data_IF_794385199413
#
_entry.id   IF_794385199413
#
_cell.length_a   1.000
_cell.length_b   1.000
_cell.length_c   1.000
_cell.angle_alpha   90.00
_cell.angle_beta   90.00
_cell.angle_gamma   90.00
#
_symmetry.space_group_name_H-M   'P 1'
#
loop_
_entity.id
_entity.type
_entity.pdbx_description
1 polymer ?
#
# COMPACT_ATOMS: atom_id res chain seq x y z
N UNK A 1 12.41 -32.82 -17.64
CA UNK A 1 13.36 -31.84 -17.37
C UNK A 1 12.45 -30.13 -17.53
N UNK A 2 12.65 -29.75 -15.44
CA UNK A 2 12.10 -28.68 -15.89
C UNK A 2 12.47 -27.40 -16.79
N UNK A 3 11.52 -26.67 -17.31
CA UNK A 3 12.46 -25.32 -18.03
C UNK A 3 11.94 -24.30 -17.43
N UNK A 4 12.92 -23.68 -17.21
CA UNK A 4 12.95 -22.32 -16.38
C UNK A 4 12.98 -20.97 -17.20
N UNK A 5 11.92 -20.30 -16.51
CA UNK A 5 11.97 -18.82 -17.80
C UNK A 5 12.43 -17.56 -16.68
N UNK A 6 13.04 -16.54 -17.74
CA UNK A 6 13.02 -15.12 -16.62
C UNK A 6 12.14 -14.55 -17.58
N UNK A 7 11.83 -13.75 -16.19
CA UNK A 7 10.54 -12.96 -16.38
C UNK A 7 11.15 -11.70 -15.44
N UNK A 8 10.23 -10.56 -15.42
CA UNK A 8 10.28 -9.09 -14.61
C UNK A 8 8.88 -8.97 -14.44
N UNK A 9 8.55 -8.78 -12.95
CA UNK A 9 7.29 -8.80 -12.07
C UNK A 9 7.53 -7.62 -11.27
N UNK A 10 6.68 -6.86 -11.48
CA UNK A 10 6.75 -5.43 -10.74
C UNK A 10 8.78 -5.10 -10.50
N UNK A 11 8.58 -4.60 -11.85
CA UNK A 11 10.41 -4.02 -11.76
C UNK A 11 11.54 -5.12 -11.52
N UNK A 12 11.20 -6.16 -11.08
CA UNK A 12 12.41 -7.26 -10.42
C UNK A 12 12.36 -8.40 -11.59
N UNK A 13 13.37 -9.05 -11.90
CA UNK A 13 13.70 -10.12 -12.69
C UNK A 13 14.12 -11.14 -11.52
N UNK A 14 12.99 -12.47 -11.96
CA UNK A 14 12.85 -13.15 -11.54
C UNK A 14 13.23 -14.79 -12.42
N UNK A 15 13.86 -15.94 -12.07
CA UNK A 15 13.89 -17.32 -12.44
C UNK A 15 12.60 -18.05 -12.29
N UNK A 16 11.76 -18.40 -12.76
CA UNK A 16 10.33 -19.62 -12.82
C UNK A 16 10.08 -20.58 -13.33
N UNK A 17 9.75 -21.38 -12.72
CA UNK A 17 9.25 -22.55 -13.46
C UNK A 17 8.50 -22.39 -14.49
N UNK A 18 8.42 -23.33 -15.75
CA UNK A 18 7.79 -23.31 -16.55
C UNK A 18 5.74 -23.09 -16.59
N UNK A 19 5.75 -23.88 -15.38
CA UNK A 19 4.06 -24.33 -14.75
C UNK A 19 3.88 -23.58 -13.87
N UNK A 20 4.66 -23.15 -13.26
CA UNK A 20 4.86 -21.96 -12.50
C UNK A 20 4.37 -20.37 -13.05
N UNK A 21 4.82 -20.19 -13.93
CA UNK A 21 4.45 -19.28 -15.08
C UNK A 21 3.22 -19.29 -15.39
N UNK A 22 2.97 -20.37 -16.00
CA UNK A 22 1.31 -20.49 -16.83
C UNK A 22 0.51 -20.43 -15.55
N UNK A 23 0.90 -20.57 -14.87
CA UNK A 23 0.06 -20.51 -13.65
C UNK A 23 -0.11 -19.11 -13.17
N UNK A 24 0.79 -18.18 -13.27
CA UNK A 24 0.96 -16.66 -12.40
C UNK A 24 0.51 -15.76 -13.95
N UNK A 25 0.78 -16.27 -15.37
CA UNK A 25 -0.09 -15.53 -16.33
C UNK A 25 -1.76 -15.69 -16.13
N UNK A 26 -1.78 -16.92 -16.36
CA UNK A 26 -3.36 -16.84 -16.18
C UNK A 26 -3.73 -16.31 -14.62
N UNK A 27 -3.20 -16.09 -14.02
CA UNK A 27 -3.64 -14.61 -12.83
C UNK A 27 -3.55 -13.38 -13.22
N UNK A 28 -2.67 -12.97 -13.64
CA UNK A 28 -2.52 -11.76 -14.02
C UNK A 28 -3.62 -11.34 -15.25
N UNK A 29 -3.74 -12.65 -16.02
CA UNK A 29 -4.43 -12.12 -17.15
C UNK A 29 -6.43 -12.04 -16.70
N UNK A 30 -6.67 -12.91 -15.71
CA UNK A 30 -8.22 -13.06 -14.75
C UNK A 30 -8.32 -11.65 -14.19
N UNK A 31 -7.10 -11.32 -13.02
CA UNK A 31 -7.18 -9.63 -12.67
C UNK A 31 -6.78 -8.52 -13.09
N UNK A 32 -6.21 -8.49 -14.83
CA UNK A 32 -6.46 -7.30 -16.06
C UNK A 32 -7.91 -7.58 -16.04
N UNK A 33 -8.17 -8.52 -16.72
CA UNK A 33 -9.85 -8.60 -17.00
C UNK A 33 -11.04 -7.98 -16.13
N UNK A 34 -10.80 -8.26 -15.20
CA UNK A 34 -11.32 -7.84 -13.65
C UNK A 34 -11.82 -6.30 -13.97
N UNK A 35 -10.44 -5.79 -13.67
CA UNK A 35 -10.20 -4.50 -13.39
C UNK A 35 -10.12 -3.23 -14.51
N UNK A 36 -10.32 -4.34 -16.07
CA UNK A 36 -9.97 -3.61 -17.14
C UNK A 36 -11.16 -2.25 -17.27
N UNK A 37 -12.19 -2.51 -16.40
CA UNK A 37 -13.23 -1.02 -16.57
C UNK A 37 -13.26 -0.21 -15.50
N UNK A 38 -11.87 -0.49 -14.44
CA UNK A 38 -11.84 0.73 -13.08
C UNK A 38 -10.92 1.60 -13.54
N UNK A 39 -10.99 2.87 -13.31
CA UNK A 39 -10.00 3.95 -13.45
C UNK A 39 -9.30 3.80 -12.69
N UNK A 40 -7.98 3.84 -13.51
CA UNK A 40 -6.60 3.83 -12.16
C UNK A 40 -6.40 2.06 -12.76
N UNK A 41 -6.78 1.23 -13.26
CA UNK A 41 -6.70 -0.08 -13.87
C UNK A 41 -4.77 -0.68 -13.76
N UNK A 42 -3.78 0.16 -14.64
CA UNK A 42 -3.02 0.37 -14.98
C UNK A 42 -1.95 0.63 -13.22
N UNK A 43 -2.24 1.40 -12.46
CA UNK A 43 -2.24 1.58 -11.52
C UNK A 43 -2.09 -0.03 -10.78
N UNK A 44 -3.61 -0.18 -10.71
CA UNK A 44 -3.84 -1.24 -9.89
C UNK A 44 -2.88 -2.34 -9.54
N UNK A 45 -2.72 -2.65 -11.47
CA UNK A 45 -1.82 -3.82 -11.62
C UNK A 45 -0.23 -3.92 -11.51
N UNK A 46 0.04 -2.17 -11.47
CA UNK A 46 1.59 -2.12 -11.51
C UNK A 46 1.97 -2.71 -10.04
N UNK A 47 1.15 -2.19 -9.16
CA UNK A 47 0.53 -1.82 -7.32
C UNK A 47 0.88 -3.41 -6.88
N UNK A 48 -0.20 -4.58 -7.91
CA UNK A 48 -0.28 -5.72 -7.56
C UNK A 48 0.84 -6.66 -7.85
N UNK A 49 1.20 -6.20 -9.00
CA UNK A 49 2.78 -6.72 -10.01
C UNK A 49 3.81 -6.25 -8.59
N UNK A 50 4.01 -5.37 -8.04
CA UNK A 50 4.78 -4.62 -6.96
C UNK A 50 4.77 -5.78 -5.78
N UNK A 51 3.66 -6.24 -5.32
CA UNK A 51 3.24 -6.99 -4.13
C UNK A 51 3.73 -8.45 -4.41
N UNK A 52 3.32 -8.41 -5.75
CA UNK A 52 3.77 -9.89 -5.95
C UNK A 52 5.13 -10.77 -6.34
N UNK A 53 5.57 -9.23 -6.34
CA UNK A 53 7.39 -9.35 -6.50
C UNK A 53 8.11 -9.22 -5.22
N UNK A 54 7.65 -8.34 -4.26
CA UNK A 54 7.87 -8.54 -2.91
C UNK A 54 7.47 -9.99 -1.88
N UNK A 55 6.18 -10.50 -2.42
CA UNK A 55 6.56 -11.83 -1.89
C UNK A 55 7.00 -12.75 -2.36
N UNK A 56 7.94 -13.17 -3.73
CA UNK A 56 8.79 -14.01 -4.06
C UNK A 56 9.98 -13.48 -3.92
N UNK A 57 10.23 -12.18 -3.48
CA UNK A 57 11.64 -11.85 -2.53
C UNK A 57 11.79 -12.43 -0.94
N UNK A 58 10.29 -12.47 -0.74
CA UNK A 58 10.78 -12.53 0.77
C UNK A 58 10.59 -14.25 0.64
N UNK A 59 9.88 -15.10 0.23
CA UNK A 59 9.87 -16.43 -0.18
C UNK A 59 11.39 -17.21 -0.75
N UNK A 60 11.86 -16.48 -1.69
CA UNK A 60 13.28 -16.82 -2.07
C UNK A 60 14.16 -16.95 -1.25
N UNK A 61 14.23 -16.47 0.19
CA UNK A 61 15.18 -16.56 1.04
C UNK A 61 15.81 -17.22 0.58
N UNK A 62 16.78 -17.36 0.11
CA UNK A 62 18.25 -18.50 -0.36
C UNK A 62 17.68 -19.42 -1.90
N UNK A 63 17.05 -19.71 -2.09
CA UNK A 63 16.45 -20.00 -3.34
C UNK A 63 16.40 -19.36 -4.67
N UNK A 64 16.79 -19.94 -5.74
CA UNK A 64 16.99 -19.27 -6.96
C UNK A 64 16.13 -19.20 -8.03
N UNK A 65 14.73 -19.94 -7.75
CA UNK A 65 13.81 -20.14 -8.52
C UNK A 65 12.50 -20.22 -8.11
N UNK A 66 11.32 -19.75 -8.52
CA UNK A 66 10.28 -19.24 -8.18
C UNK A 66 9.36 -20.54 -8.63
N UNK A 67 8.91 -21.87 -7.52
CA UNK A 67 8.15 -22.52 -7.84
C UNK A 67 6.95 -22.88 -7.78
N UNK A 68 6.27 -23.86 -8.47
CA UNK A 68 4.23 -23.59 -8.91
C UNK A 68 4.11 -23.40 -7.24
N UNK A 69 4.45 -23.86 -5.78
CA UNK A 69 4.03 -23.90 -4.94
C UNK A 69 3.94 -22.26 -4.10
N UNK A 70 5.25 -21.55 -4.29
CA UNK A 70 5.51 -20.28 -4.08
C UNK A 70 4.01 -19.47 -5.00
N UNK A 71 4.15 -19.97 -5.71
CA UNK A 71 2.93 -19.02 -6.83
C UNK A 71 1.50 -19.21 -6.11
N UNK A 72 1.24 -20.43 -5.79
CA UNK A 72 -0.16 -20.76 -5.21
C UNK A 72 -0.11 -20.15 -3.74
N UNK A 73 0.72 -20.29 -3.13
CA UNK A 73 0.52 -19.66 -1.84
C UNK A 73 0.37 -18.01 -1.60
N UNK A 74 1.16 -17.52 -2.91
CA UNK A 74 1.00 -15.94 -3.60
C UNK A 74 0.01 -15.52 -3.96
N UNK A 75 -0.81 -16.32 -4.46
CA UNK A 75 -2.47 -16.18 -5.01
C UNK A 75 -3.30 -16.09 -3.95
N UNK A 76 -3.12 -17.34 -3.26
CA UNK A 76 -3.60 -17.23 -1.91
C UNK A 76 -3.86 -16.14 -0.88
N UNK A 77 -2.35 -15.59 -0.91
CA UNK A 77 -2.25 -14.53 0.14
C UNK A 77 -2.78 -13.12 -0.64
N UNK A 78 -2.68 -12.85 -2.52
CA UNK A 78 -3.30 -12.01 -2.99
C UNK A 78 -5.06 -12.20 -2.98
N UNK A 79 -5.64 -13.17 -2.59
CA UNK A 79 -6.98 -13.85 -3.22
C UNK A 79 -7.06 -13.69 -4.67
N UNK A 80 -7.91 -14.24 -5.07
CA UNK A 80 -8.43 -14.31 -6.28
C UNK A 80 -9.62 -13.80 -6.63
N UNK A 81 -9.82 -12.98 -7.73
CA UNK A 81 -10.69 -12.03 -8.69
C UNK A 81 -12.39 -12.26 -8.34
N UNK A 82 -12.89 -13.78 -8.28
CA UNK A 82 -14.13 -14.19 -8.31
C UNK A 82 -14.79 -14.52 -6.83
N UNK A 83 -13.24 -14.03 -6.25
CA UNK A 83 -13.86 -13.82 -4.64
C UNK A 83 -14.70 -12.21 -4.24
N UNK A 84 -14.36 -11.59 -5.12
CA UNK A 84 -14.85 -10.32 -5.29
C UNK A 84 -16.48 -9.72 -6.03
N UNK A 85 -17.08 -10.62 -6.16
CA UNK A 85 -18.14 -10.84 -6.91
C UNK A 85 -19.25 -11.29 -5.92
N UNK A 86 -19.01 -11.50 -4.91
CA UNK A 86 -20.71 -11.89 -4.02
C UNK A 86 -19.85 -10.30 -2.96
N UNK A 87 -21.11 -10.33 -2.73
CA UNK A 87 -21.47 -8.92 -2.09
C UNK A 87 -20.56 -9.68 -0.32
N UNK A 88 -19.37 -8.66 0.29
CA UNK A 88 -18.62 -8.97 1.29
C UNK A 88 -19.50 -8.17 2.41
N UNK A 89 -20.21 -9.29 2.77
CA UNK A 89 -20.54 -8.98 4.20
C UNK A 89 -19.65 -8.86 5.27
N UNK A 90 -19.59 -7.48 5.76
CA UNK A 90 -18.56 -6.59 6.76
C UNK A 90 -18.12 -7.52 7.87
N UNK A 91 -19.01 -8.60 7.91
CA UNK A 91 -18.62 -9.46 8.97
C UNK A 91 -17.88 -10.94 8.91
N UNK A 92 -17.46 -10.99 7.64
CA UNK A 92 -16.55 -12.46 7.69
C UNK A 92 -15.29 -11.83 7.62
N UNK A 93 -14.76 -11.39 8.72
CA UNK A 93 -13.20 -11.92 8.74
C UNK A 93 -12.73 -12.99 7.93
N UNK A 94 -11.82 -12.80 7.11
CA UNK A 94 -11.21 -14.49 6.84
C UNK A 94 -10.51 -14.52 7.50
N UNK A 95 -10.88 -16.19 8.21
CA UNK A 95 -10.05 -16.75 8.99
C UNK A 95 -9.14 -17.35 8.44
N UNK A 96 -7.90 -16.68 8.08
CA UNK A 96 -6.75 -17.04 8.35
C UNK A 96 -6.60 -17.60 9.31
N UNK A 97 -6.32 -18.47 9.61
CA UNK A 97 -5.90 -19.87 10.06
C UNK A 97 -4.20 -20.43 10.16
N UNK A 98 -3.67 -19.23 10.90
CA UNK A 98 -2.50 -19.25 11.43
C UNK A 98 -2.80 -19.45 12.85
N UNK A 99 -2.23 -20.48 12.97
CA UNK A 99 -2.05 -20.81 14.47
C UNK A 99 -0.43 -20.21 14.64
N UNK A 100 -0.48 -19.03 15.23
CA UNK A 100 0.69 -18.63 15.55
C UNK A 100 0.07 -17.79 16.85
N UNK A 101 0.00 -18.26 17.87
CA UNK A 101 0.59 -17.48 19.79
C UNK A 101 -0.31 -16.09 19.56
N UNK A 102 -1.46 -16.12 19.57
CA UNK A 102 -1.73 -14.91 20.44
C UNK A 102 -1.32 -14.02 21.54
N UNK A 103 -0.27 -13.72 21.50
CA UNK A 103 0.95 -12.82 22.60
C UNK A 103 -0.34 -11.55 22.76
N UNK A 104 -0.97 -11.64 24.01
CA UNK A 104 -1.81 -10.79 24.93
C UNK A 104 -0.70 -9.64 25.13
N UNK A 105 -0.27 -8.68 24.76
CA UNK A 105 0.12 -7.59 24.73
C UNK A 105 -0.94 -6.58 24.78
N UNK A 106 -0.57 -5.59 26.03
CA UNK A 106 -1.31 -4.66 26.19
C UNK A 106 -2.32 -3.74 24.70
N UNK A 107 -3.30 -2.95 24.78
CA UNK A 107 -4.45 -2.66 23.72
C UNK A 107 -3.44 -1.48 23.78
N UNK A 108 -2.77 -1.05 23.37
CA UNK A 108 -1.94 -0.13 22.70
C UNK A 108 -2.66 0.58 20.91
N UNK A 109 -3.04 -0.28 20.60
CA UNK A 109 -3.85 -0.25 19.19
C UNK A 109 -2.66 -0.57 18.60
N UNK A 110 -1.71 -0.94 18.49
CA UNK A 110 -0.18 -1.32 17.65
C UNK A 110 -0.85 -2.47 16.84
N UNK A 111 -1.53 -2.53 15.98
CA UNK A 111 -1.86 -3.79 15.17
C UNK A 111 -0.61 -4.28 14.84
N UNK A 112 0.35 -5.76 14.96
CA UNK A 112 1.38 -6.43 14.85
C UNK A 112 1.74 -6.70 12.93
N UNK A 113 2.45 -6.25 12.78
CA UNK A 113 2.83 -6.50 11.18
C UNK A 113 2.68 -4.55 10.83
N UNK A 114 2.77 -3.92 11.52
CA UNK A 114 2.68 -2.21 10.58
C UNK A 114 4.08 -2.22 10.12
N UNK A 115 4.41 -1.53 9.17
CA UNK A 115 6.02 -1.02 8.94
C UNK A 115 5.44 0.55 8.54
N UNK A 116 6.49 0.89 9.30
CA UNK A 116 6.88 3.00 9.48
C UNK A 116 7.14 3.16 8.24
N UNK A 117 6.50 4.20 7.00
CA UNK A 117 6.88 4.39 6.13
C UNK A 117 6.93 5.82 6.27
N UNK A 118 7.52 6.84 6.07
CA UNK A 118 6.71 8.44 5.69
C UNK A 118 5.65 8.94 4.56
N UNK A 119 4.51 9.56 4.66
CA UNK A 119 3.61 9.42 4.04
C UNK A 119 3.43 10.73 2.87
N UNK A 120 3.88 10.23 1.57
CA UNK A 120 3.60 11.95 0.95
C UNK A 120 2.58 12.42 0.62
N UNK A 121 1.24 11.54 0.87
CA UNK A 121 -0.07 12.22 0.01
C UNK A 121 -0.13 13.83 1.65
N UNK A 122 0.37 13.98 2.54
CA UNK A 122 -0.24 15.23 3.83
C UNK A 122 1.45 15.28 3.86
N UNK A 123 2.40 15.98 2.58
CA UNK A 123 3.70 16.66 3.72
C UNK A 123 3.49 17.97 3.57
N UNK A 124 3.59 18.48 4.60
CA UNK A 124 3.84 19.89 4.86
C UNK A 124 5.48 19.75 4.89
N UNK A 125 6.56 18.94 5.52
CA UNK A 125 7.37 18.68 5.85
C UNK A 125 7.90 17.45 5.93
N UNK A 126 8.28 16.56 4.52
CA UNK A 126 9.32 15.16 4.10
C UNK A 126 8.20 13.99 4.83
N UNK A 127 6.79 14.25 5.76
CA UNK A 127 5.86 12.93 5.48
C UNK A 127 5.98 12.24 6.65
N UNK A 128 7.02 12.42 7.61
CA UNK A 128 7.86 12.19 8.97
C UNK A 128 6.58 11.99 10.12
N UNK A 129 5.89 13.43 10.55
CA UNK A 129 4.55 13.09 11.45
C UNK A 129 3.33 12.47 10.51
N UNK A 130 2.78 12.48 9.79
CA UNK A 130 2.16 11.93 8.50
C UNK A 130 2.35 10.20 8.96
N UNK A 131 3.12 9.50 8.36
CA UNK A 131 3.70 8.52 8.85
C UNK A 131 3.94 7.97 9.96
N UNK A 132 4.20 8.65 11.15
CA UNK A 132 3.98 8.25 12.07
C UNK A 132 2.77 8.52 12.83
N UNK A 133 2.25 9.20 12.99
CA UNK A 133 0.57 9.00 13.04
C UNK A 133 -0.40 7.96 12.90
N UNK A 134 -0.15 7.41 11.70
CA UNK A 134 -0.44 6.31 11.08
C UNK A 134 -0.42 5.35 11.55
N UNK A 135 0.84 4.89 11.66
CA UNK A 135 1.92 4.24 12.45
C UNK A 135 1.25 3.53 14.05
N UNK A 136 1.17 4.87 14.35
CA UNK A 136 0.46 4.46 16.16
C UNK A 136 -0.94 4.88 16.41
N UNK A 137 -1.76 5.30 15.35
CA UNK A 137 -2.80 4.58 15.15
C UNK A 137 -3.97 6.27 15.22
N UNK A 138 -2.99 7.75 15.46
CA UNK A 138 -3.76 8.85 15.64
C UNK A 138 -4.41 9.37 14.43
N UNK A 139 -5.45 9.68 14.40
CA UNK A 139 -6.75 9.89 13.28
C UNK A 139 -5.91 11.59 13.09
N UNK A 140 -5.80 12.29 13.71
CA UNK A 140 -5.24 14.02 13.48
C UNK A 140 -3.66 14.16 13.37
N UNK A 141 -2.90 13.78 12.22
CA UNK A 141 -1.73 14.69 11.95
C UNK A 141 -0.80 15.71 12.70
N UNK A 142 -1.98 16.78 12.93
CA UNK A 142 -1.97 17.93 13.76
C UNK A 142 -1.11 17.81 15.07
N UNK A 143 -1.46 16.91 15.75
CA UNK A 143 -0.83 16.44 17.56
C UNK A 143 0.18 15.92 17.13
N UNK A 144 0.53 15.04 16.02
CA UNK A 144 1.89 14.66 16.37
C UNK A 144 2.78 15.70 16.06
N UNK A 145 2.50 16.69 15.38
CA UNK A 145 3.16 18.19 14.21
C UNK A 145 3.37 18.81 15.58
N UNK A 146 2.49 19.28 16.27
CA UNK A 146 2.27 20.24 17.57
C UNK A 146 3.49 19.68 18.49
N UNK A 147 2.97 18.18 18.39
CA UNK A 147 4.49 17.50 19.66
C UNK A 147 5.73 17.98 18.87
N UNK A 148 5.92 17.20 17.97
CA UNK A 148 7.53 18.01 17.77
C UNK A 148 7.41 19.54 17.61
N UNK A 149 6.93 20.33 17.22
CA UNK A 149 6.84 21.78 17.17
C UNK A 149 7.31 22.40 18.80
N UNK A 150 6.63 21.81 19.68
CA UNK A 150 6.75 22.01 21.04
C UNK A 150 7.98 21.44 21.59
N UNK A 151 8.27 20.43 21.52
CA UNK A 151 9.76 19.86 21.61
C UNK A 151 10.81 20.12 20.94
N UNK A 152 10.71 20.84 19.94
CA UNK A 152 11.68 22.03 19.45
C UNK A 152 12.19 22.97 20.03
N UNK A 153 10.84 23.66 20.41
CA UNK A 153 11.17 24.91 21.18
C UNK A 153 11.78 24.78 22.88
N UNK A 154 11.23 23.29 23.43
CA UNK A 154 11.90 23.22 24.66
C UNK A 154 12.84 23.19 24.60
N UNK A 155 13.82 22.11 23.60
CA UNK A 155 15.35 21.86 23.76
C UNK A 155 16.23 21.80 22.29
N UNK A 156 15.14 21.78 21.19
CA UNK A 156 16.01 21.63 20.29
C UNK A 156 16.54 20.28 19.74
N UNK A 157 15.84 19.51 20.37
CA UNK A 157 16.53 18.24 20.23
C UNK A 157 15.96 17.14 19.02
N UNK A 158 13.94 17.85 18.90
CA UNK A 158 13.24 17.43 18.35
C UNK A 158 13.66 17.78 16.77
N UNK A 159 14.41 19.03 16.53
CA UNK A 159 14.63 18.66 15.15
C UNK A 159 15.59 17.65 14.63
N UNK A 160 16.85 17.46 15.36
CA UNK A 160 17.77 16.53 14.83
C UNK A 160 17.23 15.08 14.80
N UNK A 161 15.97 14.66 15.98
CA UNK A 161 15.78 13.32 15.74
C UNK A 161 14.26 13.45 14.93
N UNK A 162 14.03 14.63 14.19
CA UNK A 162 12.99 14.70 13.26
C UNK A 162 13.66 14.19 12.20
N UNK A 163 15.00 14.86 11.42
CA UNK A 163 16.23 14.68 10.64
C UNK A 163 16.58 13.34 10.41
N UNK A 164 17.23 13.03 11.32
CA UNK A 164 16.85 11.26 11.70
C UNK A 164 16.26 10.93 10.79
N UNK A 165 14.68 10.40 11.60
CA UNK A 165 13.58 9.77 11.21
C UNK A 165 13.45 9.91 9.70
N UNK A 166 13.45 11.14 9.41
CA UNK A 166 13.54 11.70 7.88
C UNK A 166 14.20 11.29 7.25
N UNK A 167 15.33 10.57 7.57
CA UNK A 167 16.69 10.14 6.71
C UNK A 167 16.63 8.75 6.69
N UNK A 168 15.95 8.39 7.92
CA UNK A 168 16.44 6.72 7.96
C UNK A 168 14.34 6.09 7.66
N UNK A 169 13.89 6.48 7.79
CA UNK A 169 12.56 6.20 7.06
C UNK A 169 12.26 6.33 5.82
N UNK A 170 11.69 5.16 4.94
CA UNK A 170 11.37 5.14 3.64
C UNK A 170 10.07 5.94 3.40
N UNK A 171 10.07 5.96 1.74
CA UNK A 171 9.03 6.72 1.38
C UNK A 171 7.81 5.83 0.88
N UNK A 172 6.98 5.74 1.59
CA UNK A 172 5.38 4.99 0.96
C UNK A 172 5.25 5.05 -0.13
N UNK A 173 5.76 4.78 -1.26
CA UNK A 173 5.30 4.43 -2.83
C UNK A 173 4.43 3.64 -3.54
N UNK A 174 4.18 2.97 -2.87
CA UNK A 174 2.52 2.02 -4.16
C UNK A 174 1.04 1.80 -2.11
N UNK A 175 0.55 1.55 -2.96
CA UNK A 175 -0.52 1.44 -1.77
C UNK A 175 -0.64 0.69 -1.22
N UNK A 176 0.28 -0.87 -1.48
CA UNK A 176 0.65 -1.61 -0.71
C UNK A 176 1.63 -1.40 0.52
N UNK A 177 2.42 -0.37 0.77
CA UNK A 177 2.91 0.08 1.61
C UNK A 177 2.20 1.05 2.18
N UNK A 178 1.38 1.78 2.23
CA UNK A 178 0.22 2.65 2.84
C UNK A 178 -0.88 1.65 3.27
N UNK A 179 -1.13 0.59 2.31
CA UNK A 179 -1.78 0.16 3.50
C UNK A 179 -0.91 -1.09 5.03
N UNK A 180 0.19 -1.75 4.47
CA UNK A 180 1.25 -1.85 5.76
C UNK A 180 1.19 -0.96 6.19
N UNK A 181 1.64 0.40 6.77
CA UNK A 181 1.32 1.77 7.76
C UNK A 181 0.17 1.27 8.33
N UNK A 182 -0.96 1.49 8.00
CA UNK A 182 -1.98 0.96 9.02
C UNK A 182 -2.26 -0.65 8.94
N UNK A 183 -1.42 -1.21 8.71
CA UNK A 183 -1.82 -2.88 9.17
C UNK A 183 -3.07 -3.62 8.78
N UNK A 184 -3.49 -3.42 7.41
CA UNK A 184 -4.48 -3.75 6.66
C UNK A 184 -3.68 -4.99 6.34
N UNK A 185 -4.58 -5.96 5.71
CA UNK A 185 -4.20 -6.93 5.12
C UNK A 185 -3.77 -6.82 3.50
N UNK A 186 -2.75 -6.88 2.75
CA UNK A 186 -2.14 -6.69 1.79
C UNK A 186 -2.76 -7.64 0.69
N UNK A 187 -3.86 -7.51 -0.14
CA UNK A 187 -4.52 -8.14 -0.82
C UNK A 187 -5.07 -7.47 -2.26
N UNK A 188 -5.34 -8.01 -2.99
CA UNK A 188 -6.00 -7.62 -4.49
C UNK A 188 -6.96 -6.48 -4.60
N UNK A 189 -7.93 -6.64 -2.73
CA UNK A 189 -9.16 -6.00 -2.97
C UNK A 189 -8.75 -5.02 -2.68
N UNK A 190 -7.60 -4.32 -1.11
CA UNK A 190 -7.63 -3.59 -0.64
C UNK A 190 -6.42 -2.66 -1.35
N UNK A 191 -5.81 -3.32 -2.13
CA UNK A 191 -5.26 -2.62 -3.24
C UNK A 191 -6.07 -1.84 -3.97
N UNK A 192 -6.59 -1.99 -4.73
CA UNK A 192 -7.77 -1.63 -5.89
C UNK A 192 -8.72 -0.43 -4.89
N UNK A 193 -9.11 -1.23 -3.93
CA UNK A 193 -9.84 -0.08 -3.12
C UNK A 193 -8.87 1.32 -2.95
N UNK A 194 -7.99 1.29 -2.38
CA UNK A 194 -6.86 2.35 -2.05
C UNK A 194 -6.61 2.73 -3.33
N UNK A 195 -6.18 2.39 -4.31
CA UNK A 195 -6.01 2.87 -5.85
C UNK A 195 -7.31 3.92 -6.26
N UNK A 196 -8.40 3.39 -6.49
CA UNK A 196 -9.67 3.91 -6.64
C UNK A 196 -10.11 5.08 -5.05
N UNK A 197 -9.87 5.01 -4.14
CA UNK A 197 -9.82 6.32 -3.23
C UNK A 197 -8.96 6.87 -3.85
N UNK A 198 -7.71 6.96 -4.41
CA UNK A 198 -6.62 7.52 -4.58
C UNK A 198 -7.05 8.49 -5.33
N UNK A 199 -7.33 7.80 -6.20
CA UNK A 199 -7.96 8.76 -8.08
C UNK A 199 -9.15 9.99 -7.33
N UNK A 200 -10.15 9.04 -6.55
CA UNK A 200 -11.46 10.03 -6.67
C UNK A 200 -10.81 11.40 -5.64
N UNK A 201 -10.06 11.12 -5.04
CA UNK A 201 -9.39 12.22 -4.15
C UNK A 201 -8.95 13.34 -5.10
N UNK A 202 -8.05 13.00 -5.65
CA UNK A 202 -7.48 13.65 -7.14
C UNK A 202 -8.43 13.91 -7.54
N UNK A 203 -9.47 13.96 -8.41
CA UNK A 203 -10.02 14.24 -9.17
C UNK A 203 -11.10 15.04 -8.63
N UNK A 204 -11.51 14.94 -7.05
CA UNK A 204 -12.08 16.08 -6.35
C UNK A 204 -11.10 17.27 -5.96
N UNK A 205 -10.36 17.10 -5.64
CA UNK A 205 -9.61 18.10 -5.76
C UNK A 205 -8.79 19.29 -6.70
N UNK A 206 -9.04 18.64 -8.43
CA UNK A 206 -8.97 19.33 -9.46
C UNK A 206 -10.46 19.55 -9.66
N UNK A 207 -11.79 19.36 -9.19
CA UNK A 207 -12.60 19.90 -9.18
C UNK A 207 -12.85 21.53 -8.62
N UNK A 208 -12.74 21.07 -7.56
CA UNK A 208 -12.23 22.55 -6.44
C UNK A 208 -11.36 23.00 -6.80
N UNK A 209 -9.98 23.51 -7.51
CA UNK A 209 -9.13 24.44 -8.19
C UNK A 209 -9.58 24.89 -9.34
N UNK A 210 -10.48 23.81 -9.86
CA UNK A 210 -10.90 24.40 -11.08
C UNK A 210 -11.93 25.44 -10.92
N UNK A 211 -13.15 24.94 -10.21
CA UNK A 211 -14.39 25.94 -9.40
C UNK A 211 -13.55 27.17 -8.73
N UNK A 212 -12.72 27.16 -7.90
CA UNK A 212 -11.97 28.26 -7.55
C UNK A 212 -11.56 29.36 -8.89
N UNK A 213 -10.60 29.00 -9.56
CA UNK A 213 -10.59 29.40 -10.51
C UNK A 213 -11.61 30.10 -11.37
N UNK A 214 -12.33 29.35 -11.66
CA UNK A 214 -14.10 29.59 -12.20
C UNK A 214 -13.96 30.92 -11.83
N UNK A 215 -14.01 31.02 -10.31
CA UNK A 215 -15.07 32.02 -9.16
C UNK A 215 -13.75 33.23 -9.40
N UNK A 216 -12.48 33.29 -9.13
CA UNK A 216 -11.29 34.10 -9.64
C UNK A 216 -11.69 34.88 -10.92
N UNK A 217 -11.73 34.35 -11.63
CA UNK A 217 -12.18 34.66 -13.21
C UNK A 217 -13.51 35.74 -13.34
N UNK A 218 -14.76 35.38 -12.71
CA UNK A 218 -16.04 35.89 -12.48
C UNK A 218 -15.90 37.31 -11.46
N UNK A 219 -15.03 37.12 -10.41
CA UNK A 219 -14.96 38.43 -9.92
C UNK A 219 -14.01 39.34 -10.27
N UNK A 220 -12.87 39.11 -11.10
CA UNK A 220 -12.40 39.80 -12.06
C UNK A 220 -12.47 40.96 -12.91
N UNK A 221 -13.82 40.60 -13.53
CA UNK A 221 -14.43 41.19 -14.48
C UNK A 221 -15.88 42.16 -13.96
N UNK A 222 -16.09 42.06 -12.77
CA UNK A 222 -17.01 42.92 -11.95
C UNK A 222 -16.55 44.29 -11.82
N UNK A 223 -15.52 44.53 -11.84
CA UNK A 223 -15.30 45.78 -11.65
C UNK A 223 -14.78 47.05 -12.97
#
# INVERSE_FOLDING_TARGET
>A
MNKVLNINVGRYPFSIDDIAYEKLDNYLLSLQNHFSKSEGCKEIMQDIESRIAELFQEKLSGRSIVSLEMVEETINIMGTPEVFGTEWNQNDEPTASHSGEQQTTADWGIKTGKKLFRDPSDTKIGGVCSGLAQYIGIQDVIWVRLFFVLTAFAGGFAAILYIILWAITPEARNSADRLAMKGEPINVHNIARKVEEEIDDLTHKFDTWREKRRMRKKNKWRF
#
